data_IF_358508070669
#
_entry.id   IF_358508070669
#
_cell.length_a   1.000
_cell.length_b   1.000
_cell.length_c   1.000
_cell.angle_alpha   90.00
_cell.angle_beta   90.00
_cell.angle_gamma   90.00
#
_symmetry.space_group_name_H-M   'P 1'
#
loop_
_entity.id
_entity.type
_entity.pdbx_description
1 polymer ?
#
# COMPACT_ATOMS: atom_id res chain seq x y z
N UNK A 1 -28.34 -19.22 26.92
CA UNK A 1 -27.24 -18.33 27.26
C UNK A 1 -26.32 -18.68 25.76
N UNK A 2 -26.07 -17.89 25.45
CA UNK A 2 -25.03 -18.28 24.15
C UNK A 2 -23.59 -17.94 24.61
N UNK A 3 -23.11 -18.95 24.52
CA UNK A 3 -21.48 -18.99 24.87
C UNK A 3 -20.49 -18.44 24.44
N UNK A 4 -19.98 -17.15 24.49
CA UNK A 4 -18.82 -16.54 24.42
C UNK A 4 -17.53 -17.72 24.06
N UNK A 5 -17.73 -17.86 22.70
CA UNK A 5 -16.24 -18.27 22.65
C UNK A 5 -15.10 -16.88 21.92
N UNK A 6 -14.52 -16.41 22.85
CA UNK A 6 -13.25 -16.15 22.91
C UNK A 6 -12.34 -15.97 22.34
N UNK A 7 -12.51 -15.73 20.84
CA UNK A 7 -11.50 -15.44 19.87
C UNK A 7 -10.97 -14.20 19.71
N UNK A 8 -9.63 -13.90 20.11
CA UNK A 8 -9.17 -12.63 20.24
C UNK A 8 -9.47 -12.03 19.01
N UNK A 9 -10.86 -10.90 18.63
CA UNK A 9 -10.95 -10.36 17.75
C UNK A 9 -10.19 -9.06 17.31
N UNK A 10 -8.68 -9.52 17.41
CA UNK A 10 -8.14 -8.03 17.53
C UNK A 10 -8.96 -7.40 15.53
N UNK A 11 -8.81 -6.31 15.89
CA UNK A 11 -8.68 -5.48 14.02
C UNK A 11 -9.52 -5.82 13.04
N UNK A 12 -11.21 -6.20 13.75
CA UNK A 12 -12.04 -6.82 12.98
C UNK A 12 -13.05 -5.37 13.41
N UNK A 13 -13.48 -4.91 12.12
CA UNK A 13 -14.33 -3.38 11.54
C UNK A 13 -15.94 -4.25 11.16
N UNK A 14 -17.10 -3.90 12.11
CA UNK A 14 -17.99 -4.81 11.56
C UNK A 14 -18.97 -3.57 10.48
N UNK A 15 -18.57 -2.54 10.78
CA UNK A 15 -19.06 -1.31 9.78
C UNK A 15 -18.07 -0.19 9.74
N UNK A 16 -18.05 0.43 8.35
CA UNK A 16 -17.30 1.71 8.02
C UNK A 16 -18.11 2.95 8.15
N UNK A 17 -17.59 3.65 9.28
CA UNK A 17 -18.66 5.10 9.48
C UNK A 17 -20.19 4.84 9.33
N UNK A 18 -20.63 3.15 9.80
CA UNK A 18 -22.20 3.34 9.62
C UNK A 18 -22.57 2.88 8.29
N UNK A 19 -21.57 2.52 7.63
CA UNK A 19 -22.15 2.15 6.08
C UNK A 19 -21.52 0.49 6.14
N UNK A 20 -22.19 -0.26 5.12
CA UNK A 20 -21.82 -1.87 4.83
C UNK A 20 -20.30 -1.59 4.60
N UNK A 21 -19.55 -2.80 5.09
CA UNK A 21 -18.07 -3.23 4.73
C UNK A 21 -18.03 -3.42 3.25
N UNK A 22 -18.98 -3.79 2.16
CA UNK A 22 -18.76 -3.44 0.80
C UNK A 22 -18.55 -2.12 0.10
N UNK A 23 -19.22 -1.51 1.05
CA UNK A 23 -19.03 0.23 0.68
C UNK A 23 -17.43 0.84 0.68
N UNK A 24 -17.09 -0.15 2.30
CA UNK A 24 -15.70 -0.13 2.55
C UNK A 24 -14.79 -0.36 1.35
N UNK A 25 -14.51 -1.91 1.28
CA UNK A 25 -13.83 -1.74 -0.10
C UNK A 25 -13.56 -1.31 -1.19
N UNK A 26 -15.13 -0.95 -1.57
CA UNK A 26 -15.19 0.43 -2.51
C UNK A 26 -14.16 1.49 -2.64
N UNK A 27 -14.55 1.93 -1.52
CA UNK A 27 -13.59 3.31 -0.57
C UNK A 27 -12.57 2.83 -1.15
N UNK A 28 -12.06 1.59 -0.25
CA UNK A 28 -10.32 1.04 -0.55
C UNK A 28 -9.73 0.73 -2.00
N UNK A 29 -10.47 0.37 -2.76
CA UNK A 29 -10.18 0.10 -4.00
C UNK A 29 -10.11 1.31 -4.89
N UNK A 30 -10.84 2.40 -4.81
CA UNK A 30 -10.91 4.21 -5.15
C UNK A 30 -9.48 4.52 -5.03
N UNK A 31 -9.72 4.54 -3.00
CA UNK A 31 -8.49 5.30 -2.43
C UNK A 31 -7.16 4.76 -3.21
N UNK A 32 -6.92 3.14 -3.26
CA UNK A 32 -5.78 2.85 -3.25
C UNK A 32 -5.43 3.12 -5.25
N UNK A 33 -6.18 3.43 -6.21
CA UNK A 33 -6.24 3.76 -7.08
C UNK A 33 -5.42 4.84 -8.01
N UNK A 34 -6.23 5.88 -6.78
CA UNK A 34 -5.88 7.41 -6.58
C UNK A 34 -4.50 7.86 -6.15
N UNK A 35 -4.43 6.84 -5.16
CA UNK A 35 -2.57 7.20 -3.99
C UNK A 35 -1.79 6.53 -5.44
N UNK A 36 -2.27 5.47 -5.72
CA UNK A 36 -0.84 4.46 -6.84
C UNK A 36 -0.49 5.37 -7.95
N UNK A 37 -1.62 6.06 -8.25
CA UNK A 37 -1.77 6.94 -9.81
C UNK A 37 -1.12 8.34 -9.51
N UNK A 38 -0.99 9.00 -8.45
CA UNK A 38 -0.16 10.14 -7.49
C UNK A 38 1.39 9.71 -7.68
N UNK A 39 1.38 8.75 -7.23
CA UNK A 39 2.77 7.92 -6.87
C UNK A 39 3.45 7.13 -8.14
N UNK A 40 2.60 6.86 -9.07
CA UNK A 40 3.28 7.07 -10.00
C UNK A 40 3.77 8.15 -11.09
N UNK A 41 2.84 9.15 -10.97
CA UNK A 41 3.20 10.00 -11.94
C UNK A 41 4.53 10.95 -11.27
N UNK A 42 4.67 11.05 -9.73
CA UNK A 42 5.36 11.56 -8.90
C UNK A 42 6.89 10.79 -9.48
N UNK A 43 6.56 9.30 -9.76
CA UNK A 43 7.84 8.30 -9.78
C UNK A 43 8.46 8.18 -11.04
N UNK A 44 7.76 8.85 -12.16
CA UNK A 44 7.80 9.08 -13.40
C UNK A 44 8.69 10.21 -13.64
N UNK A 45 8.34 11.58 -13.21
CA UNK A 45 8.72 12.66 -12.95
C UNK A 45 9.86 12.63 -12.32
N UNK A 46 10.24 11.93 -11.20
CA UNK A 46 11.66 11.54 -10.16
C UNK A 46 12.87 10.99 -11.26
N UNK A 47 12.13 9.95 -11.81
CA UNK A 47 13.03 8.98 -13.20
C UNK A 47 13.47 9.84 -14.16
N UNK A 48 12.84 10.82 -14.58
CA UNK A 48 13.26 12.16 -15.63
C UNK A 48 14.14 12.19 -15.55
N UNK A 49 13.66 12.84 -14.34
CA UNK A 49 14.31 14.19 -14.06
C UNK A 49 16.03 13.65 -13.42
N UNK A 50 16.07 12.25 -12.81
CA UNK A 50 17.53 11.84 -12.87
C UNK A 50 18.31 11.37 -13.92
N UNK A 51 17.23 10.85 -15.00
CA UNK A 51 18.04 10.39 -15.90
C UNK A 51 18.48 11.23 -16.70
N UNK A 52 17.91 12.88 -16.35
CA UNK A 52 18.05 14.25 -17.46
C UNK A 52 19.22 14.26 -17.21
N UNK A 53 19.77 14.50 -15.11
CA UNK A 53 21.23 14.86 -14.76
C UNK A 53 22.22 14.70 -15.47
N UNK A 54 23.11 15.52 -15.44
CA UNK A 54 24.51 15.20 -16.49
C UNK A 54 25.10 14.09 -15.32
N UNK A 55 25.22 13.84 -13.93
CA UNK A 55 25.80 13.34 -12.74
C UNK A 55 25.58 12.13 -12.80
N UNK A 56 26.62 11.22 -12.75
CA UNK A 56 26.56 9.64 -12.52
C UNK A 56 26.24 9.32 -11.61
N UNK A 57 25.03 8.87 -11.67
CA UNK A 57 24.35 8.26 -10.54
C UNK A 57 25.11 7.46 -9.47
N UNK A 58 25.95 6.43 -9.95
CA UNK A 58 27.28 5.50 -8.96
C UNK A 58 27.76 6.46 -8.01
N UNK A 59 28.17 8.06 -8.57
CA UNK A 59 28.63 8.94 -7.97
C UNK A 59 27.86 9.82 -6.65
N UNK A 60 26.53 9.28 -6.59
CA UNK A 60 25.95 10.01 -5.81
C UNK A 60 24.97 9.01 -5.23
N UNK A 61 25.16 8.38 -4.03
CA UNK A 61 23.98 7.35 -3.79
C UNK A 61 22.91 7.90 -2.98
N UNK A 62 22.61 9.09 -2.80
CA UNK A 62 21.25 9.43 -2.76
C UNK A 62 20.66 9.47 -3.93
N UNK A 63 20.96 10.10 -5.19
CA UNK A 63 20.75 9.93 -6.64
C UNK A 63 20.07 8.42 -7.19
N UNK A 64 21.18 7.93 -6.69
CA UNK A 64 20.89 6.15 -7.11
C UNK A 64 19.61 5.37 -6.38
N UNK A 65 19.57 5.81 -5.29
CA UNK A 65 18.62 5.42 -4.28
C UNK A 65 17.23 5.77 -4.54
N UNK A 66 16.90 7.36 -4.94
CA UNK A 66 15.67 7.86 -5.41
C UNK A 66 15.39 7.27 -6.74
N UNK A 67 16.38 6.93 -7.23
CA UNK A 67 16.22 6.24 -9.12
C UNK A 67 15.73 4.74 -8.86
N UNK A 68 16.30 3.84 -7.61
CA UNK A 68 15.95 2.48 -7.41
C UNK A 68 14.56 2.82 -6.60
N UNK A 69 14.05 3.78 -6.08
CA UNK A 69 12.80 4.21 -5.67
C UNK A 69 12.03 4.36 -6.43
N UNK A 70 12.14 4.92 -7.64
CA UNK A 70 10.75 5.36 -8.75
C UNK A 70 10.57 4.29 -9.59
N UNK A 71 11.64 3.36 -9.96
CA UNK A 71 11.17 2.48 -10.74
C UNK A 71 10.50 1.18 -9.63
N UNK A 72 10.96 0.93 -8.81
CA UNK A 72 10.33 -0.03 -7.57
C UNK A 72 8.74 0.47 -7.73
N UNK A 73 8.67 2.27 -7.42
CA UNK A 73 7.06 2.61 -6.97
C UNK A 73 6.99 2.86 -7.99
N UNK A 74 7.12 2.70 -9.42
CA UNK A 74 6.32 2.96 -10.82
C UNK A 74 6.06 1.60 -11.02
N UNK A 75 6.79 0.33 -10.59
CA UNK A 75 6.15 -0.53 -11.34
C UNK A 75 5.22 -1.35 -10.25
N UNK A 76 4.89 -0.88 -8.75
CA UNK A 76 4.13 -1.79 -7.81
C UNK A 76 2.99 -0.70 -8.04
N UNK A 77 3.00 0.82 -8.66
CA UNK A 77 1.80 1.65 -8.35
C UNK A 77 0.88 0.81 -9.91
N UNK A 78 1.57 0.71 -10.88
CA UNK A 78 1.23 0.05 -11.98
C UNK A 78 0.14 -1.39 -11.06
N UNK A 79 0.72 -1.93 -10.66
CA UNK A 79 0.15 -3.06 -9.73
C UNK A 79 -1.04 -2.87 -9.27
N UNK A 80 -0.72 -2.23 -8.42
CA UNK A 80 -1.90 -2.19 -7.17
C UNK A 80 -2.75 -1.04 -8.03
N UNK A 81 -2.96 -0.73 -9.24
CA UNK A 81 -3.99 0.17 -10.15
C UNK A 81 -4.59 -0.65 -10.85
N UNK A 82 -4.14 -1.92 -11.32
CA UNK A 82 -4.46 -3.34 -12.14
C UNK A 82 -5.29 -3.89 -11.38
N UNK A 83 -4.47 -4.73 -9.69
CA UNK A 83 -5.44 -5.04 -9.18
C UNK A 83 -6.38 -4.38 -8.09
N UNK A 84 -6.36 -2.73 -8.20
CA UNK A 84 -7.97 -2.69 -7.36
C UNK A 84 -8.44 -2.05 -8.46
N UNK A 85 -8.23 -2.25 -9.49
CA UNK A 85 -9.24 -1.75 -10.65
C UNK A 85 -9.85 -3.09 -11.02
N UNK A 86 -9.40 -4.49 -11.08
CA UNK A 86 -9.96 -5.62 -11.23
C UNK A 86 -10.92 -6.11 -9.65
N UNK A 87 -10.56 -5.64 -7.97
CA UNK A 87 -10.93 -5.34 -7.39
C UNK A 87 -12.51 -4.56 -7.35
N UNK A 88 -12.25 -3.18 -7.89
CA UNK A 88 -13.66 -2.61 -8.41
C UNK A 88 -14.53 -3.50 -9.40
N UNK A 89 -14.47 -3.96 -10.38
CA UNK A 89 -15.07 -4.53 -10.81
C UNK A 89 -15.60 -5.53 -10.38
N UNK A 90 -15.00 -6.55 -9.81
CA UNK A 90 -15.72 -7.39 -8.70
C UNK A 90 -16.78 -7.36 -7.94
N UNK A 91 -16.29 -6.09 -7.29
CA UNK A 91 -17.24 -5.96 -6.17
C UNK A 91 -18.65 -6.01 -6.46
N UNK A 92 -19.02 -6.53 -5.16
CA UNK A 92 -20.56 -7.65 -4.72
C UNK A 92 -20.83 -8.81 -5.51
N UNK A 93 -20.03 -9.30 -6.33
CA UNK A 93 -20.05 -10.57 -6.54
C UNK A 93 -18.96 -11.86 -5.63
N UNK A 94 -19.07 -11.35 -4.72
CA UNK A 94 -18.53 -12.47 -3.84
C UNK A 94 -17.34 -13.29 -4.06
N UNK A 95 -16.53 -13.00 -4.81
CA UNK A 95 -15.29 -13.74 -5.46
C UNK A 95 -14.48 -13.75 -4.60
N UNK A 96 -14.06 -14.69 -3.22
CA UNK A 96 -13.07 -14.89 -2.32
C UNK A 96 -11.54 -14.39 -2.99
N UNK A 97 -10.96 -15.20 -3.93
CA UNK A 97 -9.31 -15.05 -4.13
C UNK A 97 -9.27 -13.69 -4.55
N UNK A 98 -10.05 -12.69 -5.43
CA UNK A 98 -9.30 -11.50 -5.76
C UNK A 98 -9.39 -10.96 -4.55
N UNK A 99 -10.07 -11.12 -3.57
CA UNK A 99 -10.13 -10.08 -2.53
C UNK A 99 -8.82 -10.27 -1.52
N UNK A 100 -8.52 -12.03 -1.51
CA UNK A 100 -7.60 -12.51 -1.07
C UNK A 100 -6.04 -12.08 -1.49
N UNK A 101 -6.33 -12.14 -3.04
CA UNK A 101 -5.16 -11.48 -3.98
C UNK A 101 -4.86 -10.33 -3.44
N UNK A 102 -5.94 -9.40 -3.55
CA UNK A 102 -5.47 -8.09 -3.28
C UNK A 102 -4.88 -7.91 -2.06
N UNK A 103 -5.08 -8.24 -0.67
CA UNK A 103 -4.89 -8.44 0.32
C UNK A 103 -3.48 -8.82 0.58
N UNK A 104 -2.74 -9.92 0.43
CA UNK A 104 -2.05 -10.64 0.29
C UNK A 104 -0.98 -10.03 -0.65
N UNK A 105 -0.85 -9.31 -2.19
CA UNK A 105 -0.10 -8.76 -2.62
C UNK A 105 0.04 -6.92 -2.19
N UNK A 106 -1.05 -6.79 -1.30
CA UNK A 106 -0.55 -5.06 -0.70
C UNK A 106 0.30 -5.65 0.61
N UNK A 107 -0.12 -6.66 1.61
CA UNK A 107 0.71 -7.00 2.46
C UNK A 107 2.52 -7.20 2.21
N UNK A 108 2.62 -7.65 1.06
CA UNK A 108 4.11 -8.17 0.24
C UNK A 108 4.50 -6.72 -0.29
N UNK A 109 3.75 -5.83 -1.04
CA UNK A 109 4.23 -4.45 -1.25
C UNK A 109 4.59 -3.68 -0.32
N UNK A 110 3.58 -3.88 1.21
CA UNK A 110 3.58 -2.80 2.08
C UNK A 110 5.81 -3.41 2.86
N UNK A 111 5.94 -4.87 3.20
CA UNK A 111 6.82 -5.30 3.33
C UNK A 111 8.22 -4.58 2.43
N UNK A 112 7.87 -4.64 1.30
CA UNK A 112 9.18 -3.84 0.86
C UNK A 112 9.16 -2.60 0.75
N UNK A 113 8.64 -2.05 0.73
CA UNK A 113 8.36 -0.66 1.12
C UNK A 113 8.78 -0.17 1.88
N UNK A 114 8.84 -0.69 3.48
CA UNK A 114 9.31 -0.48 4.67
C UNK A 114 10.70 -0.86 4.41
N UNK A 115 11.47 -1.50 3.97
CA UNK A 115 13.16 -2.33 3.48
C UNK A 115 13.06 -0.50 2.97
N UNK A 116 12.91 -0.34 1.64
CA UNK A 116 13.45 0.08 0.93
C UNK A 116 13.32 2.06 1.51
N UNK A 117 12.46 2.06 2.37
CA UNK A 117 12.00 3.39 3.08
C UNK A 117 13.48 3.33 4.21
N UNK A 118 13.22 2.23 4.77
CA UNK A 118 14.80 2.27 6.14
C UNK A 118 15.95 2.00 5.03
N UNK A 119 16.34 1.62 3.98
CA UNK A 119 17.37 1.71 3.61
C UNK A 119 17.62 3.34 3.05
N UNK A 120 16.51 4.05 2.47
CA UNK A 120 16.56 5.13 1.82
C UNK A 120 16.98 6.45 3.45
N UNK A 121 15.90 6.02 4.33
CA UNK A 121 16.73 6.50 5.47
C UNK A 121 18.54 6.75 5.84
N UNK A 122 18.94 5.54 5.81
CA UNK A 122 20.24 5.03 6.08
C UNK A 122 21.46 5.71 5.50
N UNK A 123 21.42 5.28 4.09
CA UNK A 123 22.27 6.29 3.12
C UNK A 123 21.68 7.77 3.18
N UNK A 124 20.77 8.52 3.73
CA UNK A 124 20.04 9.70 3.79
C UNK A 124 21.19 10.56 5.24
N UNK A 125 20.68 9.46 5.93
CA UNK A 125 21.85 9.94 7.57
C UNK A 125 23.15 9.74 6.74
N UNK A 126 23.92 8.66 6.38
CA UNK A 126 24.91 8.93 5.87
C UNK A 126 25.95 9.90 4.91
N UNK A 127 25.00 10.30 4.24
CA UNK A 127 25.21 11.25 3.33
C UNK A 127 25.18 12.90 4.16
N UNK A 128 24.42 12.85 5.42
CA UNK A 128 24.22 13.97 6.06
C UNK A 128 22.85 14.93 5.72
N UNK A 129 21.98 14.41 4.95
CA UNK A 129 20.86 14.61 4.64
C UNK A 129 19.67 14.94 5.12
N UNK A 130 19.57 15.08 7.11
CA UNK A 130 18.76 14.84 8.12
C UNK A 130 17.42 15.16 7.67
N UNK A 131 17.21 16.35 6.82
CA UNK A 131 16.01 16.66 6.61
C UNK A 131 15.41 15.78 5.45
N UNK A 132 15.97 15.79 4.58
CA UNK A 132 15.35 14.39 3.59
C UNK A 132 14.98 13.29 4.31
N UNK A 133 16.01 12.53 5.19
CA UNK A 133 15.68 11.26 5.89
C UNK A 133 14.38 11.79 6.88
N UNK A 134 14.06 12.67 7.40
CA UNK A 134 12.97 12.89 8.62
C UNK A 134 11.92 13.23 7.45
N UNK A 135 11.79 13.82 6.82
CA UNK A 135 10.55 13.74 5.33
C UNK A 135 10.40 12.19 5.23
N UNK A 136 11.25 11.17 4.90
CA UNK A 136 10.97 9.64 4.09
C UNK A 136 10.72 9.34 5.35
N UNK A 137 10.96 9.09 6.57
CA UNK A 137 10.11 8.87 7.79
C UNK A 137 8.98 9.17 7.83
N UNK A 138 8.50 10.27 7.76
CA UNK A 138 6.95 10.72 8.02
C UNK A 138 5.94 10.33 7.16
N UNK A 139 7.09 10.43 5.85
CA UNK A 139 6.25 9.76 4.46
C UNK A 139 6.44 8.24 4.68
N UNK A 140 6.80 7.71 5.15
CA UNK A 140 6.73 6.05 5.06
C UNK A 140 5.78 5.54 6.44
N UNK A 141 5.88 6.50 7.31
CA UNK A 141 5.03 6.15 8.48
C UNK A 141 3.70 6.31 7.84
N UNK A 142 3.14 7.18 7.10
CA UNK A 142 1.75 8.20 6.53
C UNK A 142 1.47 7.14 5.82
N UNK A 143 2.44 6.19 4.54
CA UNK A 143 1.84 5.29 3.58
C UNK A 143 1.69 3.81 4.50
N UNK A 144 2.84 3.57 5.65
CA UNK A 144 2.77 2.49 6.40
C UNK A 144 0.96 2.69 6.80
N UNK A 145 0.69 3.42 7.80
CA UNK A 145 -0.61 3.76 8.56
C UNK A 145 -1.54 3.52 7.49
N UNK A 146 -1.69 3.88 6.39
CA UNK A 146 -2.68 3.99 5.42
C UNK A 146 -3.19 2.84 4.91
N UNK A 147 -2.09 1.98 4.33
CA UNK A 147 -2.34 0.98 3.65
C UNK A 147 -2.58 -0.38 4.56
N UNK A 148 -2.32 -0.05 6.04
CA UNK A 148 -2.83 -1.28 6.97
C UNK A 148 -4.09 -1.22 7.31
N UNK A 149 -4.75 0.01 7.46
CA UNK A 149 -5.57 0.50 7.50
C UNK A 149 -6.54 0.07 6.55
N UNK A 150 -6.44 0.03 5.33
CA UNK A 150 -6.99 -0.73 4.08
C UNK A 150 -6.56 -2.31 4.13
N UNK A 151 -5.64 -2.81 4.85
CA UNK A 151 -5.60 -4.20 4.90
C UNK A 151 -6.70 -4.46 6.16
N UNK A 152 -6.90 -3.90 6.63
CA UNK A 152 -7.76 -4.21 7.94
C UNK A 152 -9.11 -4.18 7.26
N UNK A 153 -9.64 -3.79 6.45
CA UNK A 153 -11.27 -3.06 6.13
C UNK A 153 -11.61 -4.39 4.97
N UNK A 154 -10.13 -4.68 4.05
CA UNK A 154 -10.58 -6.10 3.10
C UNK A 154 -10.60 -7.34 4.12
N UNK A 155 -9.41 -7.20 5.21
CA UNK A 155 -9.51 -8.89 5.86
C UNK A 155 -11.09 -8.79 6.58
N UNK A 156 -11.90 -7.50 7.04
CA UNK A 156 -12.80 -7.21 7.79
C UNK A 156 -14.19 -8.14 6.77
N UNK A 157 -14.16 -7.64 5.63
CA UNK A 157 -14.99 -7.97 4.83
C UNK A 157 -14.68 -9.60 4.04
N UNK A 158 -13.29 -9.98 3.82
CA UNK A 158 -13.15 -11.54 3.34
C UNK A 158 -13.17 -12.29 4.57
N UNK A 159 -13.37 -11.75 6.09
CA UNK A 159 -13.62 -12.70 7.24
C UNK A 159 -15.68 -12.88 7.24
N UNK A 160 -16.23 -11.72 6.27
CA UNK A 160 -17.55 -11.65 6.40
C UNK A 160 -18.21 -12.72 5.50
N UNK A 161 -17.35 -12.49 4.66
CA UNK A 161 -18.12 -13.38 2.94
C UNK A 161 -17.90 -15.02 3.19
N UNK A 162 -16.56 -15.24 4.59
CA UNK A 162 -16.33 -16.28 4.50
C UNK A 162 -16.99 -17.07 5.75
N UNK A 163 -17.50 -16.60 6.89
CA UNK A 163 -18.74 -16.96 7.93
C UNK A 163 -20.06 -17.33 6.61
N UNK A 164 -20.89 -16.14 5.83
CA UNK A 164 -21.42 -16.48 4.73
C UNK A 164 -21.75 -18.02 4.00
N UNK A 165 -20.44 -18.18 3.64
CA UNK A 165 -20.14 -19.55 2.92
C UNK A 165 -20.48 -21.08 4.00
N UNK A 166 -20.23 -20.78 5.22
CA UNK A 166 -20.14 -21.65 6.61
C UNK A 166 -21.49 -22.03 6.93
N UNK A 167 -22.30 -20.87 6.47
CA UNK A 167 -23.67 -21.22 7.17
C UNK A 167 -24.72 -21.83 6.47
#
# INVERSE_FOLDING_TARGET
>A
MPKSDGKFRCCYVNTICGRSLQHGVMFVGIATVVISSIVLLLSLVCATLTLRSDKLLNAHPVAAMNFIFSLVSSSFSTYQILISAILLWHVGQGIFYIYSLWYTSHLSILTIYFVLFTIKVIICFAEKHYVTACITISIGILYEGIFIYFLIIVNSYLYSINQDIYQ
#
